data_IF_205955719047
#
_entry.id   IF_205955719047
#
_cell.length_a   1.000
_cell.length_b   1.000
_cell.length_c   1.000
_cell.angle_alpha   90.00
_cell.angle_beta   90.00
_cell.angle_gamma   90.00
#
_symmetry.space_group_name_H-M   'P 1'
#
loop_
_entity.id
_entity.type
_entity.pdbx_description
1 polymer ?
#
# COMPACT_ATOMS: atom_id res chain seq x y z
N UNK A 1 -5.31 -14.33 -3.04
CA UNK A 1 -4.50 -13.42 -3.49
C UNK A 1 -3.57 -12.52 -2.79
N UNK A 2 -2.45 -12.73 -3.33
CA UNK A 2 -1.12 -11.34 -2.81
C UNK A 2 -0.36 -10.41 -3.93
N UNK A 3 -0.88 -9.37 -3.11
CA UNK A 3 -0.14 -8.29 -3.96
C UNK A 3 1.11 -7.89 -3.73
N UNK A 4 1.96 -7.32 -4.77
CA UNK A 4 3.32 -7.22 -4.86
C UNK A 4 3.58 -5.63 -4.96
N UNK A 5 3.78 -4.80 -4.88
CA UNK A 5 3.90 -3.81 -5.34
C UNK A 5 5.31 -2.97 -4.89
N UNK A 6 5.84 -2.72 -5.72
CA UNK A 6 7.35 -2.03 -6.27
C UNK A 6 7.14 -0.72 -6.94
N UNK A 7 8.29 -0.04 -6.79
CA UNK A 7 8.48 1.30 -7.84
C UNK A 7 7.59 2.23 -6.71
N UNK A 8 7.18 2.21 -5.79
CA UNK A 8 6.50 3.41 -4.62
C UNK A 8 6.61 4.58 -4.93
N UNK A 9 7.79 5.46 -5.08
CA UNK A 9 8.64 6.85 -4.96
C UNK A 9 7.19 7.70 -4.36
N UNK A 10 6.58 6.73 -2.67
CA UNK A 10 6.26 7.74 -2.03
C UNK A 10 4.22 8.07 -2.23
N UNK A 11 4.07 7.29 -3.47
CA UNK A 11 2.84 7.51 -3.90
C UNK A 11 2.06 6.17 -3.71
N UNK A 12 1.02 5.92 -2.73
CA UNK A 12 0.81 4.72 -2.11
C UNK A 12 -1.19 4.41 -2.73
N UNK A 13 -1.43 6.01 -3.16
CA UNK A 13 -2.56 5.78 -3.80
C UNK A 13 -3.20 4.35 -4.51
N UNK A 14 -2.47 3.93 -5.62
CA UNK A 14 -2.81 2.90 -6.54
C UNK A 14 -2.86 1.58 -5.53
N UNK A 15 -2.28 1.83 -4.71
CA UNK A 15 -2.31 -0.14 -3.28
C UNK A 15 -3.62 -0.32 -2.99
N UNK A 16 -4.47 1.29 -2.65
CA UNK A 16 -6.05 1.29 -2.09
C UNK A 16 -6.51 0.83 -2.73
N UNK A 17 -6.75 1.21 -4.37
CA UNK A 17 -7.69 1.03 -5.14
C UNK A 17 -7.98 -0.37 -5.32
N UNK A 18 -6.69 -0.49 -5.87
CA UNK A 18 -6.83 -2.21 -5.66
C UNK A 18 -6.87 -3.30 -4.84
N UNK A 19 -6.66 -3.15 -3.82
CA UNK A 19 -6.86 -3.30 -2.24
C UNK A 19 -7.87 -3.36 -1.89
N UNK A 20 -8.86 -2.62 -1.84
CA UNK A 20 -10.49 -2.23 -2.11
C UNK A 20 -11.22 -3.12 -3.13
N UNK A 21 -10.56 -3.10 -4.43
CA UNK A 21 -11.16 -3.73 -5.41
C UNK A 21 -11.13 -5.07 -5.31
N UNK A 22 -9.55 -6.10 -5.15
CA UNK A 22 -9.77 -6.94 -4.98
C UNK A 22 -9.65 -8.08 -4.05
N UNK A 23 -9.07 -7.17 -2.47
CA UNK A 23 -9.45 -7.77 -1.14
C UNK A 23 -8.51 -8.77 -1.32
N UNK A 24 -6.74 -8.78 -1.56
CA UNK A 24 -6.27 -9.61 -1.63
C UNK A 24 -5.80 -9.85 0.16
N UNK A 25 -5.62 -11.25 0.71
CA UNK A 25 -4.79 -11.63 1.80
C UNK A 25 -3.87 -10.82 2.34
N UNK A 26 -3.12 -10.61 1.44
CA UNK A 26 -1.86 -9.95 1.86
C UNK A 26 -1.13 -8.56 0.52
N UNK A 27 -0.88 -7.60 1.41
CA UNK A 27 -0.10 -6.56 -0.48
C UNK A 27 0.94 -6.33 0.74
N UNK A 28 2.27 -7.31 0.10
CA UNK A 28 4.07 -6.43 0.12
C UNK A 28 4.44 -5.66 -0.72
N UNK A 29 4.92 -4.63 0.15
CA UNK A 29 5.95 -3.45 -0.35
C UNK A 29 7.54 -4.38 -0.56
N UNK A 30 7.57 -3.96 -1.75
CA UNK A 30 8.71 -4.31 -2.31
C UNK A 30 10.30 -3.97 -2.17
N UNK A 31 9.93 -2.08 -1.46
CA UNK A 31 10.77 -1.14 -1.33
C UNK A 31 10.67 -0.12 -2.21
N UNK A 32 11.55 1.21 -2.01
CA UNK A 32 11.54 2.50 -2.25
C UNK A 32 10.18 3.38 -2.43
N UNK A 33 10.04 3.03 -0.88
CA UNK A 33 8.37 3.59 -0.53
C UNK A 33 8.57 4.90 -0.31
N UNK A 34 9.56 5.67 -0.16
CA UNK A 34 10.44 7.41 -0.11
C UNK A 34 8.84 7.56 0.68
N UNK A 35 8.55 7.25 1.82
CA UNK A 35 7.01 7.65 2.51
C UNK A 35 7.04 9.11 2.78
N UNK A 36 6.48 10.48 3.15
CA UNK A 36 6.72 11.83 3.24
C UNK A 36 6.25 11.67 4.76
N UNK A 37 5.21 10.44 5.17
CA UNK A 37 4.89 10.79 6.59
C UNK A 37 5.41 9.14 7.22
N UNK A 38 5.15 8.77 8.21
CA UNK A 38 5.15 7.37 8.64
C UNK A 38 4.05 6.50 7.94
N UNK A 39 4.59 5.15 7.55
CA UNK A 39 3.97 4.51 7.37
C UNK A 39 2.55 3.81 7.92
N UNK A 40 2.08 3.76 8.88
CA UNK A 40 1.07 3.57 9.53
C UNK A 40 -0.08 5.14 9.33
N UNK A 41 0.57 6.30 8.97
CA UNK A 41 -0.55 7.31 8.60
C UNK A 41 -0.22 7.69 6.80
N UNK A 42 0.52 7.05 6.45
CA UNK A 42 0.25 6.54 4.52
C UNK A 42 -0.47 5.87 4.20
N UNK A 43 -0.42 4.28 5.22
CA UNK A 43 -1.37 3.40 4.73
C UNK A 43 -2.68 2.99 5.36
N UNK A 44 -2.92 3.86 6.19
CA UNK A 44 -4.36 4.55 7.15
C UNK A 44 -5.89 3.63 6.27
N UNK A 45 -5.70 4.08 4.81
CA UNK A 45 -6.63 3.89 4.17
C UNK A 45 -7.23 2.56 4.02
N UNK A 46 -5.90 1.54 4.10
CA UNK A 46 -6.46 0.44 4.65
C UNK A 46 -6.32 -0.87 5.52
N UNK A 47 -5.56 -0.27 6.45
CA UNK A 47 -5.18 -0.58 7.49
C UNK A 47 -6.68 -0.86 8.22
N UNK A 48 -7.51 -0.18 8.36
CA UNK A 48 -8.99 -0.52 8.86
C UNK A 48 -9.18 0.00 10.85
N UNK A 49 -7.74 0.66 10.80
CA UNK A 49 -7.72 1.41 12.34
C UNK A 49 -7.87 2.64 12.55
#
# INVERSE_FOLDING_TARGET
MILFCGNLHGQFSHIFEVAQNYRPAAVILLGDLQARRPLHIELAPILGI
#
